data_IF_660162904009
#
_entry.id   IF_660162904009
#
_cell.length_a   1.000
_cell.length_b   1.000
_cell.length_c   1.000
_cell.angle_alpha   90.00
_cell.angle_beta   90.00
_cell.angle_gamma   90.00
#
_symmetry.space_group_name_H-M   'P 1'
#
loop_
_entity.id
_entity.type
_entity.pdbx_description
1 polymer ?
#
# COMPACT_ATOMS: atom_id res chain seq x y z
N UNK A 1 -18.10 -15.87 21.73
CA UNK A 1 -17.06 -15.19 22.61
C UNK A 1 -17.00 -14.20 21.92
N UNK A 2 -17.04 -12.80 22.86
CA UNK A 2 -16.63 -11.09 22.43
C UNK A 2 -15.42 -10.97 22.86
N UNK A 3 -14.31 -11.15 21.21
CA UNK A 3 -12.98 -10.89 21.48
C UNK A 3 -12.67 -9.40 22.53
N UNK A 4 -11.63 -10.30 22.81
CA UNK A 4 -11.02 -8.87 23.78
C UNK A 4 -10.24 -7.95 22.82
N UNK A 5 -10.37 -6.73 23.61
CA UNK A 5 -10.12 -5.27 22.90
C UNK A 5 -8.56 -5.00 22.64
N UNK A 6 -7.61 -5.81 23.54
CA UNK A 6 -6.30 -6.11 23.15
C UNK A 6 -6.40 -7.23 21.70
N UNK A 7 -7.30 -8.10 21.63
CA UNK A 7 -7.06 -9.32 20.15
C UNK A 7 -7.09 -8.56 19.09
N UNK A 8 -7.97 -7.89 19.16
CA UNK A 8 -8.85 -6.96 17.73
C UNK A 8 -7.35 -5.85 17.68
N UNK A 9 -6.64 -5.48 19.10
CA UNK A 9 -5.40 -4.48 18.48
C UNK A 9 -4.68 -5.56 17.65
N UNK A 10 -4.07 -6.22 18.47
CA UNK A 10 -2.87 -7.09 18.37
C UNK A 10 -3.29 -7.64 17.15
N UNK A 11 -4.15 -8.49 16.29
CA UNK A 11 -4.94 -8.53 15.24
C UNK A 11 -4.87 -7.58 14.15
N UNK A 12 -5.44 -6.30 14.52
CA UNK A 12 -5.00 -5.06 13.50
C UNK A 12 -3.56 -4.91 13.49
N UNK A 13 -2.76 -4.99 14.30
CA UNK A 13 -1.19 -4.56 13.95
C UNK A 13 -0.70 -5.66 12.90
N UNK A 14 -1.02 -6.77 12.97
CA UNK A 14 -0.81 -8.26 12.84
C UNK A 14 -1.39 -7.72 10.59
N UNK A 15 -2.58 -7.10 10.63
CA UNK A 15 -2.28 -7.14 9.47
C UNK A 15 -1.99 -5.69 8.80
N UNK A 16 -1.67 -4.82 9.25
CA UNK A 16 -0.52 -3.65 9.13
C UNK A 16 0.71 -3.61 8.61
N UNK A 17 1.60 -5.09 9.43
CA UNK A 17 2.18 -5.93 9.30
C UNK A 17 2.32 -6.64 7.56
N UNK A 18 1.42 -7.24 7.30
CA UNK A 18 1.38 -7.97 6.37
C UNK A 18 0.92 -6.96 5.09
N UNK A 19 0.07 -5.47 5.51
CA UNK A 19 -0.04 -4.96 4.53
C UNK A 19 1.23 -4.22 3.78
N UNK A 20 1.79 -4.14 4.47
CA UNK A 20 3.34 -4.14 4.21
C UNK A 20 4.33 -4.73 3.14
N UNK A 21 3.88 -5.65 3.60
CA UNK A 21 4.84 -7.00 3.02
C UNK A 21 3.86 -6.69 1.61
N UNK A 22 2.59 -6.73 1.22
CA UNK A 22 1.67 -6.96 0.39
C UNK A 22 1.63 -5.52 -0.29
N UNK A 23 1.97 -4.61 -0.12
CA UNK A 23 2.27 -3.04 -0.69
C UNK A 23 4.03 -3.37 -1.34
N UNK A 24 4.74 -3.92 -0.76
CA UNK A 24 5.81 -4.20 -1.48
C UNK A 24 6.14 -5.24 -2.71
N UNK A 25 5.42 -5.80 -2.15
CA UNK A 25 5.43 -7.04 -3.28
C UNK A 25 4.52 -7.03 -4.48
N UNK A 26 3.80 -5.97 -4.24
CA UNK A 26 2.43 -5.45 -5.45
C UNK A 26 1.41 -6.59 -5.31
N UNK A 27 1.18 -7.18 -4.48
CA UNK A 27 -0.35 -8.18 -4.58
C UNK A 27 -1.57 -7.85 -3.67
N UNK A 28 -1.72 -6.99 -5.01
CA UNK A 28 -3.50 -6.52 -4.76
C UNK A 28 -4.54 -6.86 -4.16
N UNK A 29 -4.69 -8.38 -4.41
CA UNK A 29 -6.00 -9.25 -3.84
C UNK A 29 -5.46 -9.62 -1.99
N UNK A 30 -4.49 -9.38 -2.52
CA UNK A 30 -4.02 -9.50 -0.50
C UNK A 30 -4.13 -8.25 -0.13
N UNK A 31 -3.73 -6.88 -0.81
CA UNK A 31 -4.08 -5.46 0.08
C UNK A 31 -5.93 -5.22 -0.10
N UNK A 32 -6.64 -6.08 -0.89
CA UNK A 32 -8.14 -5.66 -0.78
C UNK A 32 -8.39 -6.71 0.47
N UNK A 33 -8.05 -7.97 0.33
CA UNK A 33 -8.61 -8.71 1.50
C UNK A 33 -8.07 -8.23 2.97
N UNK A 34 -6.96 -7.66 3.10
CA UNK A 34 -6.77 -7.02 4.45
C UNK A 34 -7.32 -5.58 4.49
N UNK A 35 -7.56 -4.59 3.92
CA UNK A 35 -8.01 -3.33 4.10
C UNK A 35 -9.78 -3.86 4.28
N UNK A 36 -10.41 -5.22 3.54
CA UNK A 36 -11.63 -5.72 4.00
C UNK A 36 -11.84 -6.00 5.67
N UNK A 37 -10.68 -6.63 6.06
CA UNK A 37 -10.07 -7.27 7.35
C UNK A 37 -9.94 -6.04 8.43
N UNK A 38 -9.30 -4.57 7.80
CA UNK A 38 -9.14 -3.36 8.58
C UNK A 38 -10.65 -3.33 8.89
N UNK A 39 -11.31 -2.73 8.33
CA UNK A 39 -12.91 -2.21 8.13
C UNK A 39 -13.80 -3.44 9.05
N UNK A 40 -13.70 -4.36 9.08
CA UNK A 40 -14.39 -5.24 10.28
C UNK A 40 -14.01 -4.65 11.67
N UNK A 41 -12.47 -4.87 11.40
CA UNK A 41 -12.38 -4.60 13.11
C UNK A 41 -12.64 -3.21 13.46
N UNK A 42 -12.29 -2.12 12.79
CA UNK A 42 -12.81 -1.00 12.76
C UNK A 42 -14.07 -0.76 13.44
N UNK A 43 -15.26 -1.15 12.96
CA UNK A 43 -16.49 -1.77 13.23
C UNK A 43 -16.70 -1.84 14.59
N UNK A 44 -15.93 -3.34 15.08
CA UNK A 44 -15.69 -3.81 16.31
C UNK A 44 -15.37 -3.35 17.14
N UNK A 45 -14.01 -2.21 16.87
CA UNK A 45 -13.89 -1.06 17.84
C UNK A 45 -14.61 -0.36 17.97
N UNK A 46 -15.41 0.32 17.35
CA UNK A 46 -16.71 1.71 17.16
C UNK A 46 -16.96 1.14 18.72
N UNK A 47 -17.56 0.32 18.82
CA UNK A 47 -18.98 0.28 20.06
C UNK A 47 -18.47 -0.08 21.41
N UNK A 48 -16.57 0.24 21.47
CA UNK A 48 -15.92 -0.29 22.60
C UNK A 48 -16.01 1.31 23.67
N UNK A 49 -15.44 0.99 24.86
CA UNK A 49 -15.58 2.62 25.41
C UNK A 49 -14.27 2.81 26.64
N UNK A 50 -13.30 1.20 26.05
CA UNK A 50 -11.80 1.26 26.70
C UNK A 50 -10.83 1.59 26.22
N UNK A 51 -10.90 2.80 25.35
CA UNK A 51 -9.72 3.35 24.39
C UNK A 51 -8.74 3.95 25.32
N UNK A 52 -8.71 4.34 26.36
CA UNK A 52 -8.10 5.11 27.60
C UNK A 52 -7.06 4.08 27.94
N UNK A 53 -7.16 2.80 27.93
CA UNK A 53 -6.50 1.65 28.81
C UNK A 53 -5.65 1.54 27.50
N UNK A 54 -5.64 1.33 25.84
CA UNK A 54 -4.94 0.99 24.77
C UNK A 54 -4.54 2.38 23.87
N UNK A 55 -4.52 3.09 24.50
CA UNK A 55 -3.73 4.43 24.27
C UNK A 55 -2.53 4.85 23.13
N UNK A 56 -1.18 3.75 23.97
CA UNK A 56 -0.26 3.20 23.55
C UNK A 56 0.01 2.62 22.42
N UNK A 57 -0.81 1.43 22.37
CA UNK A 57 -1.18 0.40 21.03
C UNK A 57 -1.96 1.10 19.76
N UNK A 58 -2.79 2.03 20.14
CA UNK A 58 -3.28 2.60 19.25
C UNK A 58 -2.21 3.49 18.95
N UNK A 59 -2.04 4.44 19.29
CA UNK A 59 -0.89 5.27 18.64
C UNK A 59 0.41 4.35 17.74
N UNK A 60 0.96 2.83 18.54
CA UNK A 60 1.62 2.32 17.17
C UNK A 60 0.87 1.88 15.75
N UNK A 61 -0.12 1.91 16.08
CA UNK A 61 -1.16 1.34 14.88
C UNK A 61 -1.48 2.54 13.98
N UNK A 62 -1.69 3.71 14.39
CA UNK A 62 -1.52 4.80 13.77
C UNK A 62 -0.36 5.33 12.84
N UNK A 63 0.80 5.09 13.77
CA UNK A 63 2.27 5.42 13.35
C UNK A 63 2.45 4.44 12.11
N UNK A 64 2.36 2.73 12.33
CA UNK A 64 2.55 1.97 11.18
C UNK A 64 1.35 2.19 10.07
N UNK A 65 0.41 2.73 10.68
CA UNK A 65 -0.57 2.70 9.29
C UNK A 65 -0.92 4.52 8.22
N UNK A 66 0.27 5.02 8.99
CA UNK A 66 0.26 6.72 8.26
C UNK A 66 2.24 6.06 7.65
N UNK A 67 2.82 5.24 7.92
CA UNK A 67 4.15 4.58 7.14
C UNK A 67 2.98 4.12 6.00
N UNK A 68 2.63 2.67 6.58
CA UNK A 68 1.66 1.88 5.17
C UNK A 68 1.61 2.85 4.34
N UNK A 69 0.65 4.04 4.29
CA UNK A 69 -0.06 4.80 3.84
C UNK A 69 1.22 5.62 2.49
N UNK A 70 2.09 6.01 3.56
CA UNK A 70 2.98 6.73 2.16
C UNK A 70 3.77 5.53 1.46
N UNK A 71 3.86 4.37 2.18
CA UNK A 71 4.14 3.48 0.96
C UNK A 71 3.10 3.24 0.01
N UNK A 72 2.24 2.65 0.29
CA UNK A 72 1.25 3.13 -1.08
C UNK A 72 0.78 4.30 -2.26
N UNK A 73 0.89 5.65 -1.73
CA UNK A 73 1.49 6.98 -2.02
C UNK A 73 2.27 7.08 -2.94
N UNK A 74 3.79 6.51 -2.54
CA UNK A 74 4.64 6.33 -3.37
C UNK A 74 4.52 5.12 -4.03
N UNK A 75 3.86 4.48 -4.63
CA UNK A 75 3.76 3.12 -4.90
C UNK A 75 3.17 3.74 -6.22
N UNK A 76 1.93 4.59 -5.76
CA UNK A 76 1.20 5.04 -6.98
C UNK A 76 1.74 6.14 -7.87
N UNK A 77 2.44 7.23 -6.74
CA UNK A 77 3.04 8.18 -8.06
C UNK A 77 4.41 7.50 -9.14
N UNK A 78 4.71 6.60 -8.55
CA UNK A 78 5.46 5.55 -9.60
C UNK A 78 4.86 5.39 -10.99
N UNK A 79 3.66 4.27 -10.16
CA UNK A 79 2.82 4.01 -11.62
C UNK A 79 2.36 5.11 -12.37
N UNK A 80 2.06 6.42 -11.92
CA UNK A 80 1.45 7.35 -12.74
C UNK A 80 2.28 7.81 -13.30
N UNK A 81 3.61 7.94 -13.69
CA UNK A 81 4.66 8.14 -13.89
C UNK A 81 4.94 7.55 -14.78
N UNK A 82 5.05 6.03 -14.87
CA UNK A 82 5.54 4.65 -15.64
C UNK A 82 4.43 5.15 -16.80
N UNK A 83 2.83 5.18 -16.37
CA UNK A 83 1.31 5.07 -17.58
C UNK A 83 1.63 6.55 -18.13
N UNK A 84 2.27 7.73 -17.77
CA UNK A 84 2.29 8.71 -18.39
C UNK A 84 3.34 8.37 -19.75
N UNK A 85 4.88 7.89 -18.57
CA UNK A 85 6.03 7.76 -20.30
C UNK A 85 5.74 6.77 -20.97
N UNK A 86 4.53 5.88 -20.94
CA UNK A 86 4.29 5.02 -21.66
C UNK A 86 2.70 5.70 -22.67
N UNK A 87 2.39 6.16 -22.06
CA UNK A 87 1.26 7.13 -23.32
C UNK A 87 1.78 7.90 -24.23
N UNK A 88 2.88 8.61 -23.58
CA UNK A 88 4.24 9.58 -24.08
C UNK A 88 4.35 8.94 -25.62
N UNK A 89 5.25 7.90 -25.75
CA UNK A 89 6.00 6.65 -26.30
C UNK A 89 5.35 6.05 -27.19
N UNK A 90 3.29 5.85 -26.88
CA UNK A 90 2.34 5.25 -27.57
C UNK A 90 2.35 6.79 -28.70
N UNK A 91 2.05 7.91 -28.21
CA UNK A 91 1.66 9.05 -28.88
C UNK A 91 2.91 9.36 -30.09
N UNK A 92 4.22 9.29 -29.89
CA UNK A 92 4.95 9.63 -30.37
C UNK A 92 5.65 8.69 -31.83
N UNK A 93 4.51 7.48 -32.06
CA UNK A 93 4.29 6.34 -32.44
C UNK A 93 5.57 5.60 -32.68
N UNK A 94 5.46 4.94 -31.52
CA UNK A 94 7.25 3.81 -31.35
C UNK A 94 6.68 2.71 -32.18
N UNK A 95 7.41 2.45 -33.37
CA UNK A 95 7.04 1.08 -34.38
C UNK A 95 8.53 0.29 -33.74
N UNK A 96 8.04 -0.70 -32.84
CA UNK A 96 9.13 -1.51 -32.59
C UNK A 96 10.04 -2.73 -33.53
N UNK A 97 9.71 -2.13 -34.59
CA UNK A 97 10.37 -2.92 -35.91
C UNK A 97 11.74 -2.71 -36.23
N UNK A 98 11.80 -1.37 -35.49
CA UNK A 98 13.62 -0.80 -36.21
C UNK A 98 14.31 -0.97 -35.11
N UNK A 99 15.08 -2.08 -35.80
CA UNK A 99 16.29 -2.34 -34.97
C UNK A 99 17.42 -1.27 -34.68
N UNK A 100 17.59 -0.52 -33.17
CA UNK A 100 18.16 0.62 -32.99
C UNK A 100 18.53 -0.04 -31.71
N UNK A 101 20.13 -0.43 -31.67
CA UNK A 101 20.43 -1.29 -30.18
C UNK A 101 21.08 -0.20 -29.47
N UNK A 102 20.54 1.30 -30.28
CA UNK A 102 21.71 2.59 -29.28
C UNK A 102 20.00 3.42 -28.92
N UNK A 103 19.09 3.18 -28.73
CA UNK A 103 18.11 3.65 -27.77
C UNK A 103 18.53 3.86 -26.22
N UNK A 104 18.61 2.87 -25.58
CA UNK A 104 19.11 2.89 -24.27
C UNK A 104 20.24 3.40 -23.85
N UNK A 105 21.45 3.52 -24.66
CA UNK A 105 22.90 4.51 -24.36
C UNK A 105 22.42 6.01 -24.31
N UNK A 106 21.09 6.15 -24.65
CA UNK A 106 20.92 7.79 -25.25
C UNK A 106 20.59 8.50 -24.29
N UNK A 107 19.73 7.30 -22.84
CA UNK A 107 19.40 7.91 -21.25
C UNK A 107 20.10 7.60 -20.63
N UNK A 108 21.14 7.74 -20.68
CA UNK A 108 22.33 7.57 -19.52
C UNK A 108 22.77 8.69 -19.45
N UNK A 109 22.94 9.76 -20.15
CA UNK A 109 23.40 11.00 -19.73
C UNK A 109 22.38 11.80 -19.05
N UNK A 110 21.28 11.60 -18.93
CA UNK A 110 20.26 13.02 -18.22
C UNK A 110 20.34 13.10 -17.09
#
# INVERSE_FOLDING_TARGET
>A
MLLDSENLLNEFEQLLDSEREALSSGNYEALTRISQRKLQLLKLFQNRQDYTQYRTALMRILDKSSENGLMAESALRFWRNAHQKLLHIQGLGYDPVDRDENAYERYREV
#
